data_IF_727169365212
#
_entry.id   IF_727169365212
#
_cell.length_a   1.000
_cell.length_b   1.000
_cell.length_c   1.000
_cell.angle_alpha   90.00
_cell.angle_beta   90.00
_cell.angle_gamma   90.00
#
_symmetry.space_group_name_H-M   'P 1'
#
loop_
_entity.id
_entity.type
_entity.pdbx_description
1 polymer ?
#
# COMPACT_ATOMS: atom_id res chain seq x y z
N UNK A 1 14.44 20.14 40.09
CA UNK A 1 14.51 21.63 40.47
C UNK A 1 15.42 22.74 39.90
N UNK A 2 16.23 21.90 39.54
CA UNK A 2 17.78 21.93 39.29
C UNK A 2 17.80 22.58 37.67
N UNK A 3 16.87 22.64 37.07
CA UNK A 3 17.20 23.09 35.57
C UNK A 3 16.67 24.52 35.59
N UNK A 4 15.72 24.89 36.26
CA UNK A 4 14.87 26.28 36.66
C UNK A 4 16.12 26.90 37.09
N UNK A 5 17.38 26.71 37.83
CA UNK A 5 18.06 27.62 38.53
C UNK A 5 19.35 28.34 37.23
N UNK A 6 19.34 27.19 36.15
CA UNK A 6 20.35 27.70 35.11
C UNK A 6 19.72 28.29 34.21
N UNK A 7 18.31 28.52 34.02
CA UNK A 7 17.82 29.32 33.03
C UNK A 7 17.89 31.05 33.64
N UNK A 8 17.64 30.85 34.80
CA UNK A 8 17.43 32.28 35.56
C UNK A 8 18.56 33.53 35.07
N UNK A 9 19.78 33.24 34.91
CA UNK A 9 21.14 33.93 34.25
C UNK A 9 20.65 34.07 32.88
N UNK A 10 19.45 34.07 32.00
CA UNK A 10 20.20 34.20 30.48
C UNK A 10 20.33 35.71 29.99
N UNK A 11 21.06 36.16 29.42
CA UNK A 11 20.78 37.06 28.69
C UNK A 11 19.04 37.81 27.85
N UNK A 12 18.90 39.12 28.12
CA UNK A 12 17.64 39.60 27.46
C UNK A 12 17.53 39.11 25.88
N UNK A 13 18.49 39.10 25.66
CA UNK A 13 18.19 38.31 23.78
C UNK A 13 18.49 36.53 23.69
N UNK A 14 17.69 36.08 24.96
CA UNK A 14 17.15 34.72 24.57
C UNK A 14 15.74 34.47 23.43
N UNK A 15 17.11 34.16 22.32
CA UNK A 15 15.59 33.87 20.81
C UNK A 15 15.72 32.45 20.86
N UNK A 16 14.69 32.11 21.69
CA UNK A 16 14.38 30.90 21.67
C UNK A 16 13.11 30.58 20.42
N UNK A 17 13.57 29.77 19.90
CA UNK A 17 12.64 29.59 18.94
C UNK A 17 11.28 28.60 19.11
N UNK A 18 11.27 28.32 20.50
CA UNK A 18 10.04 27.10 20.96
C UNK A 18 10.12 27.29 21.94
N UNK A 19 8.78 27.21 22.60
CA UNK A 19 8.38 26.44 24.21
C UNK A 19 7.67 25.36 24.52
N UNK A 20 8.19 24.21 24.90
CA UNK A 20 7.27 23.04 24.60
C UNK A 20 6.44 22.75 26.27
N UNK A 21 5.40 22.69 26.05
CA UNK A 21 4.47 22.87 27.58
C UNK A 21 3.73 21.57 27.57
N UNK A 22 3.86 20.61 28.54
CA UNK A 22 3.26 19.81 28.88
C UNK A 22 1.50 19.60 29.43
N UNK A 23 1.03 21.35 29.32
CA UNK A 23 -0.29 21.63 29.88
C UNK A 23 -1.33 22.06 28.54
N UNK A 24 -2.16 21.62 28.34
CA UNK A 24 -2.74 21.94 27.16
C UNK A 24 -3.34 23.44 27.04
N UNK A 25 -3.62 23.91 27.97
CA UNK A 25 -4.01 25.36 27.65
C UNK A 25 -2.99 26.73 28.24
N UNK A 26 -2.02 26.54 27.74
CA UNK A 26 -1.25 27.67 28.03
C UNK A 26 -1.31 28.62 26.89
N UNK A 27 -2.00 29.80 27.39
CA UNK A 27 -2.65 30.92 26.89
C UNK A 27 -1.35 31.96 26.76
N UNK A 28 -1.18 32.28 25.25
CA UNK A 28 0.49 33.48 25.61
C UNK A 28 -0.76 34.59 25.22
N UNK A 29 -0.19 36.01 26.04
CA UNK A 29 -0.71 37.27 26.12
C UNK A 29 0.22 37.98 25.40
N UNK A 30 0.93 37.24 24.03
CA UNK A 30 1.91 38.43 23.08
C UNK A 30 1.58 38.16 21.63
N UNK A 31 1.43 39.13 20.62
CA UNK A 31 0.92 39.18 19.39
C UNK A 31 1.79 38.02 18.40
N UNK A 32 3.48 38.05 18.68
CA UNK A 32 4.53 37.04 17.99
C UNK A 32 4.44 35.51 18.34
N UNK A 33 3.91 35.44 19.14
CA UNK A 33 3.80 34.09 19.74
C UNK A 33 2.19 32.96 19.61
N UNK A 34 2.34 32.38 18.63
CA UNK A 34 1.30 31.47 18.38
C UNK A 34 1.17 29.87 18.80
N UNK A 35 0.62 29.69 19.74
CA UNK A 35 0.33 28.24 20.55
C UNK A 35 -0.04 27.17 19.47
N UNK A 36 0.69 26.34 18.94
CA UNK A 36 0.19 25.22 18.34
C UNK A 36 -0.16 23.85 19.28
N UNK A 37 -1.07 23.04 18.73
CA UNK A 37 -1.27 21.40 19.20
C UNK A 37 0.18 20.90 18.62
N UNK A 38 0.89 19.97 18.98
CA UNK A 38 1.84 19.03 18.51
C UNK A 38 1.45 18.60 17.23
N UNK A 39 0.21 18.44 16.72
CA UNK A 39 -0.71 18.08 15.35
C UNK A 39 -0.63 18.99 14.66
N UNK A 40 -0.86 20.03 15.24
CA UNK A 40 -0.48 21.22 13.90
C UNK A 40 0.53 21.65 13.89
N UNK A 41 1.86 21.62 14.84
CA UNK A 41 3.11 22.00 14.57
C UNK A 41 3.49 21.37 13.84
N UNK A 42 3.25 19.43 13.41
CA UNK A 42 3.93 18.84 12.62
C UNK A 42 3.85 18.97 11.54
N UNK A 43 2.15 19.34 10.88
CA UNK A 43 1.47 19.55 9.80
C UNK A 43 2.15 21.14 9.42
N UNK A 44 2.83 21.84 10.01
CA UNK A 44 3.08 23.22 9.51
C UNK A 44 4.99 23.07 9.34
N UNK A 45 5.36 22.01 9.70
CA UNK A 45 6.90 21.61 9.59
C UNK A 45 6.77 21.86 8.08
N UNK A 46 7.98 22.77 7.55
CA UNK A 46 8.00 23.14 6.37
C UNK A 46 8.77 21.97 5.45
N UNK A 47 7.79 20.63 4.31
CA UNK A 47 8.22 19.66 4.15
C UNK A 47 7.24 18.69 4.62
N UNK A 48 6.61 18.46 5.50
CA UNK A 48 6.32 17.30 5.96
C UNK A 48 5.25 17.13 5.35
N UNK A 49 4.34 17.66 4.87
CA UNK A 49 3.04 17.75 3.89
C UNK A 49 2.98 17.17 2.80
N UNK A 50 4.09 18.16 1.87
CA UNK A 50 5.19 17.69 0.69
C UNK A 50 5.57 16.42 0.66
N UNK A 51 6.58 15.92 1.36
CA UNK A 51 7.15 14.45 1.71
C UNK A 51 5.81 13.36 1.81
N UNK A 52 4.95 13.76 2.70
CA UNK A 52 3.72 12.50 3.04
C UNK A 52 3.29 12.92 1.03
N UNK A 53 2.48 13.72 0.95
CA UNK A 53 2.40 13.75 -0.85
C UNK A 53 2.83 12.43 -1.95
N UNK A 54 4.44 13.01 -1.94
CA UNK A 54 5.58 12.27 -2.74
C UNK A 54 5.20 10.96 -1.94
N UNK A 55 5.62 10.50 -0.95
CA UNK A 55 5.03 9.12 -0.56
C UNK A 55 4.04 8.56 -1.19
N UNK A 56 2.32 9.27 -0.88
CA UNK A 56 1.14 8.36 -1.09
C UNK A 56 1.22 8.51 -2.89
N UNK A 57 1.66 9.53 -3.54
CA UNK A 57 2.37 9.35 -5.08
C UNK A 57 3.08 8.00 -4.98
N UNK A 58 3.72 7.59 -5.03
CA UNK A 58 4.59 6.53 -5.24
C UNK A 58 4.36 5.12 -4.88
N UNK A 59 3.60 5.17 -3.75
CA UNK A 59 2.61 3.53 -3.20
C UNK A 59 1.19 3.91 -4.29
N UNK A 60 0.56 4.79 -4.60
CA UNK A 60 -0.53 4.86 -5.52
C UNK A 60 0.21 4.85 -7.13
N UNK A 61 1.35 4.44 -7.64
CA UNK A 61 1.54 4.32 -8.77
C UNK A 61 2.53 3.13 -8.82
N UNK A 62 2.77 2.04 -7.91
CA UNK A 62 3.28 1.15 -7.35
C UNK A 62 1.77 -0.02 -7.50
N UNK A 63 1.11 0.80 -7.49
CA UNK A 63 -0.59 -0.03 -7.32
C UNK A 63 -0.68 -0.10 -8.68
N UNK A 64 -0.64 0.87 -9.72
CA UNK A 64 -0.93 1.20 -10.72
C UNK A 64 -0.05 0.21 -11.85
N UNK A 65 1.13 -0.19 -11.44
CA UNK A 65 2.15 -0.85 -12.21
C UNK A 65 1.88 -2.52 -11.69
N UNK A 66 1.37 -2.60 -10.12
CA UNK A 66 0.96 -4.01 -9.78
C UNK A 66 -0.22 -4.48 -10.52
N UNK A 67 -1.12 -3.76 -11.05
CA UNK A 67 -2.44 -4.21 -11.26
C UNK A 67 -1.71 -4.81 -13.01
N UNK A 68 -1.15 -3.84 -13.63
CA UNK A 68 -0.84 -4.08 -15.09
C UNK A 68 -0.13 -5.47 -15.10
N UNK A 69 1.50 -5.58 -13.73
CA UNK A 69 1.58 -6.82 -14.38
C UNK A 69 0.86 -7.74 -13.64
N UNK A 70 -0.03 -7.68 -12.66
CA UNK A 70 -0.78 -8.96 -12.23
C UNK A 70 -1.99 -9.61 -13.52
N UNK A 71 -2.43 -8.68 -14.08
CA UNK A 71 -3.06 -8.56 -15.20
C UNK A 71 -2.84 -9.46 -16.49
N UNK A 72 -1.04 -8.90 -16.73
CA UNK A 72 -0.47 -9.16 -18.11
C UNK A 72 -0.18 -11.00 -17.55
N UNK A 73 0.32 -11.56 -16.39
CA UNK A 73 0.87 -12.64 -15.45
C UNK A 73 -0.14 -13.52 -15.94
N UNK A 74 -1.66 -12.97 -15.32
CA UNK A 74 -2.92 -13.91 -15.30
C UNK A 74 -3.08 -14.07 -16.61
N UNK A 75 -3.34 -13.44 -17.64
CA UNK A 75 -3.44 -13.28 -19.06
C UNK A 75 -2.65 -14.23 -19.59
N UNK A 76 -1.38 -14.23 -19.75
CA UNK A 76 -0.55 -15.21 -20.01
C UNK A 76 -0.70 -16.66 -19.39
N UNK A 77 -0.84 -16.84 -18.51
CA UNK A 77 -1.50 -18.01 -17.40
C UNK A 77 -2.45 -18.84 -18.02
N UNK A 78 -3.49 -17.82 -18.30
CA UNK A 78 -4.73 -18.40 -19.09
C UNK A 78 -4.80 -18.32 -20.73
N UNK A 79 -3.78 -17.78 -21.15
CA UNK A 79 -3.73 -18.58 -22.43
C UNK A 79 -3.03 -19.41 -22.68
N UNK A 80 -1.74 -19.86 -22.12
CA UNK A 80 -1.36 -21.25 -21.91
C UNK A 80 -2.04 -22.16 -21.97
N UNK A 81 -3.60 -22.10 -21.07
CA UNK A 81 -4.09 -23.42 -20.51
C UNK A 81 -5.46 -22.91 -21.44
N UNK A 82 -5.62 -22.15 -22.24
CA UNK A 82 -6.61 -22.39 -23.56
C UNK A 82 -7.14 -24.03 -24.02
N UNK A 83 -6.10 -24.66 -24.54
CA UNK A 83 -5.84 -25.89 -24.78
C UNK A 83 -6.81 -26.64 -24.03
N UNK A 84 -6.30 -26.99 -22.63
CA UNK A 84 -6.69 -27.97 -21.78
C UNK A 84 -8.32 -27.36 -21.56
N UNK A 85 -8.69 -26.24 -21.60
CA UNK A 85 -9.90 -25.57 -20.75
C UNK A 85 -10.91 -26.13 -22.10
N UNK A 86 -10.63 -26.14 -23.47
CA UNK A 86 -11.13 -26.24 -24.57
C UNK A 86 -11.66 -27.97 -24.79
N UNK A 87 -10.48 -29.00 -24.07
CA UNK A 87 -10.88 -30.48 -23.96
C UNK A 87 -11.79 -30.05 -23.22
N UNK A 88 -11.49 -29.29 -21.98
CA UNK A 88 -12.46 -30.07 -20.73
C UNK A 88 -13.81 -28.96 -20.87
N UNK A 89 -14.13 -28.04 -21.58
CA UNK A 89 -15.43 -27.77 -22.09
C UNK A 89 -15.60 -28.95 -23.37
N UNK A 90 -15.03 -29.52 -24.59
CA UNK A 90 -15.63 -30.58 -25.42
C UNK A 90 -16.04 -32.03 -24.24
N UNK A 91 -15.59 -32.14 -23.36
CA UNK A 91 -16.41 -32.94 -22.50
C UNK A 91 -17.30 -32.52 -21.03
N UNK A 92 -18.10 -31.50 -21.26
CA UNK A 92 -19.19 -30.43 -21.02
C UNK A 92 -18.82 -29.46 -19.47
N UNK A 93 -17.73 -29.60 -19.55
CA UNK A 93 -17.64 -28.50 -18.62
C UNK A 93 -18.45 -27.36 -18.92
N UNK A 94 -18.85 -26.58 -18.16
CA UNK A 94 -19.44 -25.13 -18.45
C UNK A 94 -18.46 -24.62 -17.79
N UNK A 95 -18.84 -23.26 -18.86
CA UNK A 95 -17.39 -22.50 -18.98
C UNK A 95 -17.42 -21.23 -17.32
N UNK A 96 -18.66 -21.47 -17.05
CA UNK A 96 -18.82 -20.19 -15.33
C UNK A 96 -17.85 -21.25 -14.65
N UNK A 97 -17.69 -22.78 -14.92
CA UNK A 97 -16.63 -23.04 -13.44
C UNK A 97 -15.12 -22.85 -13.81
N UNK A 98 -15.13 -22.86 -15.63
CA UNK A 98 -13.56 -22.43 -15.80
C UNK A 98 -13.24 -21.17 -15.16
N UNK A 99 -14.18 -20.30 -15.40
CA UNK A 99 -14.07 -18.95 -14.73
C UNK A 99 -14.24 -18.66 -13.40
N UNK A 100 -14.83 -19.17 -12.31
CA UNK A 100 -14.74 -19.13 -11.23
C UNK A 100 -13.11 -19.96 -10.91
N UNK A 101 -13.03 -20.94 -10.95
CA UNK A 101 -11.50 -21.72 -11.14
C UNK A 101 -10.43 -20.94 -11.30
N UNK A 102 -10.56 -19.86 -12.18
CA UNK A 102 -9.54 -19.18 -12.56
C UNK A 102 -9.05 -17.80 -12.03
N UNK A 103 -10.65 -17.33 -11.28
CA UNK A 103 -10.63 -16.66 -10.19
C UNK A 103 -10.36 -16.75 -8.93
N UNK A 104 -10.47 -18.00 -8.38
CA UNK A 104 -10.38 -18.35 -7.34
C UNK A 104 -8.51 -18.82 -7.42
N UNK A 105 -7.97 -18.89 -8.57
CA UNK A 105 -6.61 -19.44 -9.17
C UNK A 105 -5.64 -18.12 -8.53
N UNK A 106 -6.46 -16.87 -9.35
CA UNK A 106 -6.06 -15.64 -9.39
C UNK A 106 -5.66 -15.17 -7.75
N UNK A 107 -6.90 -15.30 -7.00
CA UNK A 107 -6.82 -14.72 -5.57
C UNK A 107 -5.64 -15.38 -4.68
N UNK A 108 -5.30 -16.65 -5.18
CA UNK A 108 -4.63 -17.60 -4.20
C UNK A 108 -3.41 -16.84 -4.65
N UNK A 109 -3.21 -16.72 -5.90
CA UNK A 109 -1.71 -16.60 -6.20
C UNK A 109 -1.44 -14.90 -6.26
N UNK A 110 -2.55 -14.12 -6.03
CA UNK A 110 -2.28 -13.17 -5.23
C UNK A 110 -2.09 -13.04 -4.04
N UNK A 111 -3.18 -13.98 -3.28
CA UNK A 111 -2.56 -13.72 -1.64
C UNK A 111 -1.13 -14.40 -1.30
N UNK A 112 -0.70 -15.41 -1.48
CA UNK A 112 0.98 -16.07 -1.81
C UNK A 112 1.89 -14.61 -1.60
N UNK A 113 1.74 -14.25 -2.63
CA UNK A 113 2.29 -12.38 -3.61
C UNK A 113 2.34 -11.97 -2.30
N UNK A 114 1.13 -11.34 -1.41
CA UNK A 114 0.70 -10.73 -0.44
C UNK A 114 1.86 -11.30 0.72
N UNK A 115 1.52 -12.60 0.97
CA UNK A 115 2.26 -13.36 2.12
C UNK A 115 3.81 -12.95 2.19
N UNK A 116 4.73 -13.12 0.72
CA UNK A 116 5.54 -13.40 0.70
C UNK A 116 6.13 -11.91 0.62
N UNK A 117 5.31 -10.97 0.18
CA UNK A 117 6.03 -9.53 0.09
C UNK A 117 6.18 -9.07 1.55
N UNK A 118 4.81 -9.16 1.89
CA UNK A 118 4.89 -9.06 3.78
C UNK A 118 6.50 -9.69 4.45
N UNK A 119 6.40 -11.05 4.34
CA UNK A 119 7.68 -11.62 4.56
C UNK A 119 9.02 -10.80 4.38
N UNK A 120 9.18 -10.65 3.33
CA UNK A 120 10.24 -9.96 2.60
C UNK A 120 10.25 -8.42 3.47
N UNK A 121 9.47 -7.31 3.55
CA UNK A 121 9.64 -6.35 3.97
C UNK A 121 9.49 -6.41 5.68
N UNK A 122 9.34 -7.80 6.52
CA UNK A 122 9.79 -7.99 7.14
C UNK A 122 11.37 -7.95 7.78
N UNK A 123 11.54 -8.45 6.86
CA UNK A 123 13.22 -9.04 6.79
C UNK A 123 13.98 -8.05 6.41
N UNK A 124 13.28 -6.85 5.59
CA UNK A 124 13.86 -5.83 5.39
C UNK A 124 14.23 -5.19 6.11
N UNK A 125 12.92 -4.69 7.18
CA UNK A 125 12.89 -3.91 8.21
C UNK A 125 13.78 -4.02 8.82
N UNK A 126 14.17 -5.99 9.33
CA UNK A 126 15.42 -5.72 10.27
C UNK A 126 17.08 -5.59 10.00
N UNK A 127 16.90 -5.38 9.04
CA UNK A 127 18.08 -4.99 8.15
C UNK A 127 18.59 -3.41 8.34
N UNK A 128 17.36 -2.77 8.40
CA UNK A 128 17.47 -1.29 8.20
C UNK A 128 18.16 -0.37 9.34
N UNK A 129 18.74 0.34 9.21
CA UNK A 129 19.80 0.66 9.92
C UNK A 129 19.06 1.74 11.34
N UNK A 130 19.39 1.58 12.73
CA UNK A 130 18.85 2.90 13.80
C UNK A 130 18.47 4.18 13.25
N UNK A 131 18.98 4.78 12.45
CA UNK A 131 18.60 5.94 11.92
C UNK A 131 17.74 6.41 10.92
N UNK A 132 16.93 5.19 10.54
CA UNK A 132 15.69 5.21 9.67
C UNK A 132 14.25 4.67 10.61
N UNK A 133 13.75 5.84 11.55
CA UNK A 133 12.55 5.72 12.17
C UNK A 133 11.42 5.31 10.70
N UNK A 134 10.87 3.84 11.03
CA UNK A 134 9.76 2.98 10.25
C UNK A 134 9.22 2.95 11.36
N UNK A 135 7.33 3.34 10.76
CA UNK A 135 6.35 2.83 11.89
C UNK A 135 5.39 2.17 10.89
N UNK A 136 4.65 1.01 11.42
CA UNK A 136 4.12 0.33 10.83
C UNK A 136 2.30 0.62 11.07
N UNK A 137 1.95 1.49 10.31
CA UNK A 137 0.36 1.68 11.16
C UNK A 137 -0.16 0.46 10.35
N UNK A 138 -1.59 0.08 10.93
CA UNK A 138 -1.93 -1.03 10.75
C UNK A 138 -2.58 -0.72 9.80
N UNK A 139 -3.57 0.80 9.79
CA UNK A 139 -4.40 0.91 9.16
C UNK A 139 -4.39 1.46 7.30
N UNK A 140 -2.47 2.05 7.66
CA UNK A 140 -2.06 1.76 6.10
C UNK A 140 -1.48 0.36 5.08
N UNK A 141 -1.56 -0.64 6.04
CA UNK A 141 -1.24 -2.05 5.84
C UNK A 141 -2.29 -2.87 5.18
N UNK A 142 -3.59 -2.38 6.60
CA UNK A 142 -4.60 -3.02 5.54
C UNK A 142 -5.32 -2.80 4.69
N UNK A 143 -5.50 -1.48 4.23
CA UNK A 143 -5.38 -0.79 2.83
C UNK A 143 -4.85 -1.22 2.08
N UNK A 144 -3.21 -1.37 2.00
CA UNK A 144 -2.23 -1.68 0.94
C UNK A 144 -2.83 -3.16 0.66
N UNK A 145 -2.94 -4.65 1.50
CA UNK A 145 -3.48 -5.71 1.67
C UNK A 145 -4.73 -5.79 0.49
N UNK A 146 -6.06 -4.72 1.29
CA UNK A 146 -7.32 -4.92 0.29
C UNK A 146 -6.95 -4.01 -1.00
N UNK A 147 -6.40 -3.35 -0.90
CA UNK A 147 -5.77 -2.63 -2.31
C UNK A 147 -5.30 -3.32 -3.33
N UNK A 148 -4.39 -4.49 -3.24
CA UNK A 148 -3.55 -5.64 -3.94
C UNK A 148 -4.66 -6.61 -4.36
N UNK A 149 -5.61 -6.82 -3.48
CA UNK A 149 -6.38 -8.00 -3.52
C UNK A 149 -7.29 -6.90 -4.83
N UNK A 150 -7.90 -6.23 -4.51
CA UNK A 150 -8.69 -5.21 -5.42
C UNK A 150 -8.23 -5.59 -7.07
N UNK A 151 -6.76 -5.02 -6.95
CA UNK A 151 -6.02 -4.80 -7.75
C UNK A 151 -5.97 -6.51 -8.75
N UNK A 152 -5.87 -7.06 -8.11
CA UNK A 152 -5.69 -8.69 -8.73
C UNK A 152 -7.12 -9.37 -9.12
N UNK A 153 -7.71 -8.73 -8.33
CA UNK A 153 -9.08 -9.00 -9.03
C UNK A 153 -9.91 -7.91 -10.59
N UNK A 154 -9.35 -7.34 -10.24
CA UNK A 154 -9.35 -6.41 -11.70
C UNK A 154 -8.67 -7.00 -12.73
N UNK A 155 -7.34 -7.27 -12.32
CA UNK A 155 -6.71 -7.78 -13.34
C UNK A 155 -7.04 -9.44 -13.82
N UNK A 156 -8.14 -9.95 -12.98
CA UNK A 156 -8.45 -11.08 -13.56
C UNK A 156 -9.78 -10.63 -14.48
N UNK A 157 -9.96 -9.77 -14.46
CA UNK A 157 -11.49 -9.52 -15.59
C UNK A 157 -10.70 -9.84 -17.01
N UNK A 158 -9.41 -9.24 -17.51
CA UNK A 158 -8.94 -9.79 -18.84
C UNK A 158 -8.91 -11.51 -19.29
N UNK A 159 -7.91 -12.42 -18.49
CA UNK A 159 -7.94 -13.50 -18.43
C UNK A 159 -9.45 -13.95 -18.92
N UNK A 160 -10.70 -13.66 -17.94
CA UNK A 160 -12.42 -14.42 -17.76
C UNK A 160 -12.83 -14.14 -18.86
N UNK A 161 -12.51 -12.60 -20.21
CA UNK A 161 -12.93 -12.76 -21.44
C UNK A 161 -12.13 -13.72 -22.07
N UNK A 162 -11.11 -14.00 -22.21
CA UNK A 162 -10.36 -14.76 -22.74
C UNK A 162 -11.44 -16.04 -23.12
N UNK A 163 -11.35 -16.73 -21.81
CA UNK A 163 -11.84 -17.82 -21.20
C UNK A 163 -13.27 -17.94 -22.08
N UNK A 164 -13.77 -16.90 -21.95
CA UNK A 164 -15.43 -16.94 -22.43
C UNK A 164 -15.54 -17.17 -23.98
N UNK A 165 -14.35 -16.78 -24.60
CA UNK A 165 -14.16 -17.27 -26.24
C UNK A 165 -13.40 -18.02 -26.75
N UNK A 166 -13.35 -19.06 -25.51
CA UNK A 166 -13.00 -20.30 -25.92
C UNK A 166 -13.86 -21.00 -26.93
N UNK A 167 -13.88 -21.62 -27.64
CA UNK A 167 -14.31 -22.55 -28.82
C UNK A 167 -14.46 -23.89 -28.45
N UNK A 168 -15.21 -24.24 -28.20
CA UNK A 168 -14.67 -25.90 -27.65
C UNK A 168 -14.31 -26.76 -29.55
N UNK A 169 -14.67 -26.15 -30.51
CA UNK A 169 -14.44 -26.82 -31.70
C UNK A 169 -13.06 -26.93 -32.22
N UNK A 170 -12.12 -26.07 -31.58
CA UNK A 170 -10.83 -25.89 -31.28
C UNK A 170 -9.95 -26.99 -30.93
N UNK A 171 -10.32 -27.55 -30.06
CA UNK A 171 -10.03 -28.80 -28.98
C UNK A 171 -10.08 -30.14 -30.20
N UNK A 172 -10.94 -30.22 -30.71
CA UNK A 172 -11.34 -31.40 -31.84
C UNK A 172 -10.63 -31.14 -33.32
N UNK A 173 -10.85 -30.04 -33.90
CA UNK A 173 -10.21 -29.62 -35.32
C UNK A 173 -9.00 -29.04 -35.11
N UNK A 174 -7.68 -29.45 -35.62
CA UNK A 174 -6.89 -28.53 -35.89
C UNK A 174 -7.01 -27.95 -37.35
#
# INVERSE_FOLDING_TARGET
MATWRKLHNLPDTFTASGIISKSADFKVNNSDLKTYTADTFIQKLPGYSAQNSTFAFMIGFLFVISLIVIAVFLYILTMQKIPNYAILRAQGVPARTLVKTTIAQALMLVSFGLILGGVLTAVTARFMPLGVPMIFSAGLSIAVVIGILLTGLLGAIVPVRTILKVDPVTAIGG
#
